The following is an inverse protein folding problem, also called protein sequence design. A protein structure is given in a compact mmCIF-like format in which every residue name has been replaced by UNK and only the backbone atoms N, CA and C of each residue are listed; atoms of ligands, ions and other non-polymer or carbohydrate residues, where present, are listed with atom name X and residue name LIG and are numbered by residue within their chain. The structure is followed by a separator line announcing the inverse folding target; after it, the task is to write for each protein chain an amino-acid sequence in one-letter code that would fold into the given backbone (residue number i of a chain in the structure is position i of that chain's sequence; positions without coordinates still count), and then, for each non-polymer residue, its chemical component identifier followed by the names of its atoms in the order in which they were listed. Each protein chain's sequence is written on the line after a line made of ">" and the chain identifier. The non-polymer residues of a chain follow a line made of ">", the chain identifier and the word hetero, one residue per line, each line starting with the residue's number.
data_IF_846438304684
#
_entry.id   IF_846438304684
#
_cell.length_a   1.000
_cell.length_b   1.000
_cell.length_c   1.000
_cell.angle_alpha   90.00
_cell.angle_beta   90.00
_cell.angle_gamma   90.00
#
_symmetry.space_group_name_H-M   'P 1'
#
loop_
_entity.id
_entity.type
_entity.pdbx_description
1 polymer ?
#
# COMPACT_ATOMS: atom_id res chain seq x y z
N UNK A 1 18.88 -9.95 -31.11
CA UNK A 1 18.67 -8.70 -31.00
C UNK A 1 17.54 -8.85 -29.59
N UNK A 2 16.71 -9.83 -30.06
CA UNK A 2 15.98 -10.47 -28.83
C UNK A 2 16.73 -10.17 -27.30
N UNK A 3 17.91 -10.84 -27.00
CA UNK A 3 18.58 -11.00 -25.72
C UNK A 3 18.64 -8.99 -24.57
N UNK A 4 18.70 -8.13 -25.74
CA UNK A 4 18.53 -6.90 -25.27
C UNK A 4 17.50 -5.97 -24.24
N UNK A 5 16.31 -6.69 -25.27
CA UNK A 5 15.11 -6.19 -25.37
C UNK A 5 14.49 -6.92 -23.94
N UNK A 6 15.03 -8.29 -23.47
CA UNK A 6 14.55 -9.00 -22.22
C UNK A 6 15.19 -8.23 -21.25
N UNK A 7 16.48 -7.69 -20.98
CA UNK A 7 17.38 -7.68 -20.19
C UNK A 7 16.75 -6.11 -19.49
N UNK A 8 16.24 -5.22 -20.60
CA UNK A 8 15.66 -3.75 -20.80
C UNK A 8 14.40 -4.10 -19.87
N UNK A 9 13.41 -4.83 -20.11
CA UNK A 9 12.06 -5.27 -19.55
C UNK A 9 12.41 -5.69 -18.08
N UNK A 10 13.13 -6.85 -17.71
CA UNK A 10 13.37 -7.11 -16.34
C UNK A 10 13.72 -6.16 -15.70
N UNK A 11 14.99 -5.64 -16.00
CA UNK A 11 15.23 -4.43 -15.29
C UNK A 11 14.33 -3.29 -15.01
N UNK A 12 13.04 -2.57 -16.00
CA UNK A 12 12.23 -1.62 -15.74
C UNK A 12 11.32 -2.50 -14.71
N UNK A 13 10.88 -4.06 -14.93
CA UNK A 13 9.89 -4.74 -13.66
C UNK A 13 10.33 -4.69 -12.64
N UNK A 14 11.74 -4.99 -12.18
CA UNK A 14 12.80 -4.52 -10.93
C UNK A 14 12.59 -3.11 -10.38
N UNK A 15 12.53 -2.19 -11.32
CA UNK A 15 12.49 -1.01 -10.39
C UNK A 15 11.06 -0.54 -10.00
N UNK A 16 9.75 -1.21 -11.07
CA UNK A 16 8.38 -1.00 -10.36
C UNK A 16 8.26 -1.93 -8.95
N UNK A 17 8.90 -3.03 -8.76
CA UNK A 17 8.47 -3.26 -7.60
C UNK A 17 9.27 -2.73 -6.06
N UNK A 18 10.09 -2.03 -6.28
CA UNK A 18 10.59 -1.30 -5.29
C UNK A 18 10.02 0.14 -5.21
N UNK A 19 8.94 0.56 -5.79
CA UNK A 19 8.15 1.64 -5.60
C UNK A 19 7.83 1.49 -4.27
N UNK A 20 8.00 2.21 -3.27
CA UNK A 20 7.04 2.28 -1.71
C UNK A 20 5.71 2.66 -1.77
N UNK A 21 5.17 1.92 -1.63
CA UNK A 21 3.38 2.74 -1.24
C UNK A 21 3.57 3.74 -0.16
N UNK A 22 3.59 5.18 -0.01
CA UNK A 22 3.51 5.41 1.07
C UNK A 22 1.66 5.55 1.13
N UNK A 23 0.97 5.54 2.63
CA UNK A 23 0.02 5.84 2.86
C UNK A 23 -0.06 7.37 2.82
N UNK A 24 -1.83 7.68 2.38
CA UNK A 24 -2.17 8.82 2.37
C UNK A 24 -2.49 8.90 3.61
N UNK A 25 -1.74 10.40 3.81
CA UNK A 25 -1.86 10.78 4.83
C UNK A 25 -3.42 11.80 5.09
N UNK A 26 -4.21 11.27 5.79
CA UNK A 26 -6.15 11.10 5.86
C UNK A 26 -6.67 11.87 6.97
N UNK A 27 -5.26 12.44 7.92
CA UNK A 27 -5.84 12.81 9.40
C UNK A 27 -5.97 14.14 9.31
N UNK A 28 -6.13 15.18 8.57
CA UNK A 28 -6.91 16.57 8.34
C UNK A 28 -8.34 16.39 8.26
N UNK A 29 -9.04 15.25 7.72
CA UNK A 29 -9.74 15.23 7.59
C UNK A 29 -11.28 15.15 8.78
N UNK A 30 -10.73 15.03 9.91
CA UNK A 30 -11.21 15.01 11.35
C UNK A 30 -10.92 16.33 12.08
N UNK A 31 -9.55 17.31 11.62
CA UNK A 31 -8.93 18.00 12.37
C UNK A 31 -8.54 18.12 13.33
N UNK A 32 -8.45 16.87 14.12
CA UNK A 32 -7.94 16.39 15.51
C UNK A 32 -6.64 15.74 15.55
N UNK A 33 -5.81 15.60 14.26
CA UNK A 33 -4.96 14.66 13.84
C UNK A 33 -3.30 15.02 14.34
N UNK A 34 -3.10 16.53 15.08
CA UNK A 34 -1.74 17.03 15.85
C UNK A 34 -2.20 16.38 17.37
N UNK A 35 -3.49 16.66 17.42
CA UNK A 35 -3.38 16.39 19.31
C UNK A 35 -3.77 14.74 19.16
N UNK A 36 -4.15 14.22 18.43
CA UNK A 36 -4.06 12.83 18.62
C UNK A 36 -2.55 11.80 17.98
N UNK A 37 -1.40 12.64 17.56
CA UNK A 37 -0.26 11.84 17.09
C UNK A 37 0.07 12.08 18.29
N UNK A 38 0.15 12.91 19.68
CA UNK A 38 0.84 12.83 20.77
C UNK A 38 0.39 11.50 21.86
N UNK A 39 -0.63 10.83 21.44
CA UNK A 39 -1.08 9.71 22.12
C UNK A 39 -1.10 8.34 21.43
N UNK A 40 -1.07 8.71 20.23
CA UNK A 40 -1.66 7.36 18.94
C UNK A 40 0.03 7.67 18.57
N UNK A 41 0.82 7.07 18.94
CA UNK A 41 1.96 6.48 18.50
C UNK A 41 1.84 5.24 17.21
N UNK A 42 2.41 5.52 16.25
CA UNK A 42 2.47 4.94 15.15
C UNK A 42 3.73 3.96 14.75
N UNK A 43 3.75 2.79 15.06
CA UNK A 43 4.77 2.04 14.93
C UNK A 43 4.71 0.95 14.01
N UNK A 44 5.36 0.20 13.42
CA UNK A 44 6.30 -0.81 12.32
C UNK A 44 5.75 -1.66 13.10
N UNK A 45 4.56 -3.00 12.87
CA UNK A 45 4.47 -4.28 13.51
C UNK A 45 4.92 -5.49 12.07
N UNK A 46 6.04 -5.79 12.52
CA UNK A 46 6.43 -6.83 11.46
C UNK A 46 5.23 -8.39 11.33
N UNK A 47 4.63 -8.32 10.01
CA UNK A 47 3.84 -9.56 9.99
C UNK A 47 4.34 -10.64 10.17
N UNK A 48 3.22 -11.69 11.35
CA UNK A 48 4.20 -13.06 11.45
C UNK A 48 4.10 -13.51 10.18
N UNK A 49 5.25 -14.33 10.17
CA UNK A 49 5.40 -15.47 9.21
C UNK A 49 4.15 -16.29 9.22
N UNK A 50 3.55 -16.71 7.92
CA UNK A 50 2.36 -17.55 7.99
C UNK A 50 1.45 -17.10 8.02
N UNK A 51 1.05 -15.54 8.45
CA UNK A 51 -0.37 -15.12 8.33
C UNK A 51 -0.53 -14.46 7.38
N UNK A 52 -1.93 -14.09 7.62
CA UNK A 52 -2.99 -13.75 6.34
C UNK A 52 -3.24 -12.40 6.77
N UNK A 53 -3.09 -10.97 6.13
CA UNK A 53 -4.16 -10.10 6.51
C UNK A 53 -5.53 -10.19 5.68
N UNK A 54 -6.59 -10.78 6.46
CA UNK A 54 -7.96 -10.67 6.04
C UNK A 54 -8.49 -10.02 5.55
N UNK A 55 -9.07 -9.52 4.56
CA UNK A 55 -9.94 -8.55 4.13
C UNK A 55 -11.39 -8.56 4.72
N UNK A 56 -11.87 -7.38 5.27
CA UNK A 56 -12.68 -7.72 6.15
C UNK A 56 -13.98 -6.97 5.16
N UNK A 57 -13.70 -6.12 3.84
CA UNK A 57 -14.70 -5.55 3.46
C UNK A 57 -14.28 -5.36 2.09
N UNK A 58 -14.88 -5.37 1.14
CA UNK A 58 -15.13 -5.59 -0.46
C UNK A 58 -16.58 -4.60 -0.91
N UNK A 59 -15.91 -3.80 -1.83
CA UNK A 59 -16.84 -2.41 -3.00
C UNK A 59 -16.53 -2.47 -3.78
N UNK A 60 -17.45 -3.02 -4.31
CA UNK A 60 -17.62 -3.04 -6.07
C UNK A 60 -17.57 -0.87 -6.60
N UNK A 61 -16.83 -0.82 -6.58
CA UNK A 61 -16.81 0.90 -7.19
C UNK A 61 -17.71 0.98 -8.58
N UNK A 62 -18.53 2.38 -9.31
CA UNK A 62 -18.53 2.59 -9.91
C UNK A 62 -17.90 2.88 -11.26
N UNK A 63 -16.47 2.23 -11.20
CA UNK A 63 -16.02 2.47 -12.49
C UNK A 63 -15.15 1.11 -12.22
N UNK A 64 -15.79 -0.38 -11.86
CA UNK A 64 -15.11 -1.41 -12.09
C UNK A 64 -14.13 -1.60 -11.40
N UNK A 65 -13.71 -0.70 -10.41
CA UNK A 65 -12.38 -0.88 -9.45
C UNK A 65 -12.75 -2.16 -8.51
N UNK A 66 -12.38 -2.96 -7.75
CA UNK A 66 -12.61 -3.68 -6.26
C UNK A 66 -12.24 -2.85 -5.41
N UNK A 67 -12.79 -2.11 -4.26
CA UNK A 67 -12.17 -1.40 -3.15
C UNK A 67 -11.97 -2.83 -1.78
N UNK A 68 -11.01 -2.82 -1.58
CA UNK A 68 -10.44 -3.82 -0.17
C UNK A 68 -10.22 -2.95 1.07
N UNK A 69 -10.61 -3.00 2.12
CA UNK A 69 -10.79 -2.76 3.55
C UNK A 69 -10.44 -4.07 4.27
N UNK A 70 -9.88 -3.64 5.00
CA UNK A 70 -9.30 -4.65 6.31
C UNK A 70 -9.97 -3.64 7.46
#
# INVERSE_FOLDING_TARGET
>A
MNCCVNIGLAGALALLLTMSTVAEEVGERWGTEKREREFYRLVSVPLPKGEVIEAGAFELMPDNRLAVGT
#
